data_IF_848898957831
#
_entry.id   IF_848898957831
#
_cell.length_a   1.000
_cell.length_b   1.000
_cell.length_c   1.000
_cell.angle_alpha   90.00
_cell.angle_beta   90.00
_cell.angle_gamma   90.00
#
_symmetry.space_group_name_H-M   'P 1'
#
loop_
_entity.id
_entity.type
_entity.pdbx_description
1 polymer ?
#
# COMPACT_ATOMS: atom_id res chain seq x y z
N UNK A 1 -3.76 4.39 15.68
CA UNK A 1 -3.85 4.82 14.24
C UNK A 1 -2.75 5.07 14.00
N UNK A 2 -1.76 4.52 13.18
CA UNK A 2 -0.61 5.02 12.66
C UNK A 2 -1.11 5.73 10.87
N UNK A 3 0.11 6.45 10.71
CA UNK A 3 0.03 7.60 9.16
C UNK A 3 1.35 7.56 8.82
N UNK A 4 1.71 7.26 7.05
CA UNK A 4 2.69 7.93 6.55
C UNK A 4 3.42 7.12 6.64
N UNK A 5 5.02 7.19 7.22
CA UNK A 5 5.45 6.31 7.05
C UNK A 5 5.67 4.89 8.32
N UNK A 6 5.30 5.39 9.55
CA UNK A 6 4.65 4.75 10.61
C UNK A 6 3.56 3.53 10.55
N UNK A 7 2.26 4.04 8.91
CA UNK A 7 1.62 3.08 9.06
C UNK A 7 2.31 1.65 8.07
N UNK A 8 3.13 1.86 7.20
CA UNK A 8 3.90 1.24 6.75
C UNK A 8 5.16 -0.09 7.84
N UNK A 9 5.34 0.82 8.39
CA UNK A 9 6.78 0.05 9.32
C UNK A 9 5.90 -0.57 10.27
N UNK A 10 4.41 -0.47 10.97
CA UNK A 10 3.75 -1.27 11.65
C UNK A 10 2.72 -2.19 11.21
N UNK A 11 2.40 -2.13 10.09
CA UNK A 11 2.05 -3.27 9.46
C UNK A 11 2.89 -3.62 8.66
N UNK A 12 4.34 -4.06 8.41
CA UNK A 12 5.16 -4.78 8.01
C UNK A 12 5.62 -5.55 9.43
N UNK A 13 5.52 -4.65 10.65
CA UNK A 13 5.61 -6.00 11.96
C UNK A 13 4.46 -6.81 11.74
N UNK A 14 3.56 -6.58 11.46
CA UNK A 14 2.06 -6.96 11.86
C UNK A 14 2.19 -8.26 10.97
N UNK A 15 3.02 -8.27 10.02
CA UNK A 15 3.15 -9.45 8.56
C UNK A 15 4.40 -10.27 9.18
N UNK A 16 5.04 -9.91 10.36
CA UNK A 16 6.48 -10.67 10.29
C UNK A 16 7.66 -9.78 9.61
N UNK A 17 7.54 -8.75 8.91
CA UNK A 17 8.10 -8.27 8.08
C UNK A 17 8.97 -7.17 9.17
N UNK A 18 10.50 -7.04 8.68
CA UNK A 18 11.11 -5.59 9.91
C UNK A 18 11.58 -4.72 8.49
N UNK A 19 11.19 -3.70 8.97
CA UNK A 19 11.55 -2.19 8.67
C UNK A 19 13.20 -1.83 8.72
N UNK A 20 13.87 -2.16 7.43
CA UNK A 20 15.32 -2.00 7.36
C UNK A 20 16.07 -1.19 6.60
N UNK A 21 16.01 0.23 6.98
CA UNK A 21 16.33 1.67 6.16
C UNK A 21 17.73 1.14 4.86
N UNK A 22 16.99 1.42 3.86
CA UNK A 22 17.93 1.35 2.41
C UNK A 22 17.73 -0.15 2.32
N UNK A 23 16.58 -1.03 2.77
CA UNK A 23 16.44 -2.32 2.01
C UNK A 23 15.19 -2.20 1.17
N UNK A 24 14.46 -3.30 0.72
CA UNK A 24 13.08 -3.83 -0.16
C UNK A 24 12.63 -5.26 0.88
N UNK A 25 11.85 -5.17 1.30
CA UNK A 25 11.12 -6.27 2.09
C UNK A 25 10.07 -6.83 1.24
N UNK A 26 9.55 -8.25 1.32
CA UNK A 26 8.33 -8.13 0.25
C UNK A 26 7.73 -9.37 0.90
N UNK A 27 6.61 -9.60 0.44
CA UNK A 27 5.66 -10.94 1.13
C UNK A 27 4.37 -10.88 0.08
N UNK A 28 3.69 -12.04 0.40
CA UNK A 28 2.67 -12.75 -0.66
C UNK A 28 1.78 -12.15 0.05
N UNK A 29 0.45 -11.02 -0.34
CA UNK A 29 -0.50 -10.67 -0.05
C UNK A 29 -1.52 -10.78 -0.82
N UNK A 30 -2.43 -10.42 -0.13
CA UNK A 30 -4.19 -9.83 -0.68
C UNK A 30 -4.12 -8.39 -0.94
N UNK A 31 -4.59 -8.07 -2.05
CA UNK A 31 -4.86 -6.77 -2.55
C UNK A 31 -5.91 -6.05 -3.34
N UNK A 32 -6.21 -4.54 -2.97
CA UNK A 32 -7.53 -4.49 -3.96
C UNK A 32 -7.42 -3.19 -3.53
N UNK A 33 -7.68 -2.70 -5.31
CA UNK A 33 -7.56 -1.18 -5.75
C UNK A 33 -9.00 -0.54 -6.33
N UNK A 34 -9.24 0.36 -6.03
CA UNK A 34 -10.75 1.01 -6.18
C UNK A 34 -10.27 3.09 -7.00
N UNK A 35 -11.09 3.18 -8.02
CA UNK A 35 -10.70 4.38 -8.34
C UNK A 35 -11.78 4.94 -8.50
N UNK A 36 -12.51 6.56 -8.01
CA UNK A 36 -13.57 6.64 -7.19
C UNK A 36 -14.30 6.07 -7.03
N UNK A 37 -15.98 6.28 -7.40
CA UNK A 37 -16.49 5.23 -7.33
C UNK A 37 -17.08 3.52 -7.95
N UNK A 38 -16.23 3.42 -8.73
CA UNK A 38 -16.20 2.06 -9.54
C UNK A 38 -16.00 0.73 -8.68
N UNK A 39 -16.00 -0.27 -9.12
CA UNK A 39 -16.32 -1.56 -8.74
C UNK A 39 -14.26 -2.11 -8.39
N UNK A 40 -14.27 -2.35 -6.92
CA UNK A 40 -12.43 -2.38 -6.44
C UNK A 40 -12.37 -3.71 -7.24
N UNK A 41 -10.95 -3.53 -7.98
CA UNK A 41 -10.16 -4.38 -8.56
C UNK A 41 -9.39 -5.02 -7.52
N UNK A 42 -10.00 -6.66 -7.39
CA UNK A 42 -9.20 -7.32 -5.89
C UNK A 42 -8.19 -8.31 -6.49
N UNK A 43 -6.91 -8.81 -6.35
CA UNK A 43 -5.80 -9.51 -6.58
C UNK A 43 -5.70 -10.73 -4.61
N UNK A 44 -6.08 -11.73 -5.13
CA UNK A 44 -5.96 -13.10 -3.93
C UNK A 44 -4.96 -12.90 -3.34
N UNK A 45 -3.83 -12.80 -4.32
CA UNK A 45 -2.45 -13.12 -4.40
C UNK A 45 -1.26 -12.31 -4.90
N UNK A 46 -0.43 -11.51 -4.65
CA UNK A 46 0.59 -10.77 -5.68
C UNK A 46 1.93 -10.85 -4.37
N UNK A 47 3.36 -10.86 -4.94
CA UNK A 47 4.34 -9.99 -4.17
C UNK A 47 3.86 -8.69 -4.30
N UNK A 48 3.98 -8.15 -3.06
CA UNK A 48 3.89 -7.10 -2.92
C UNK A 48 5.46 -6.28 -2.08
N UNK A 49 5.82 -5.80 -2.59
CA UNK A 49 7.55 -5.06 -2.01
C UNK A 49 7.04 -3.44 -1.28
N UNK A 50 8.21 -3.52 -0.36
CA UNK A 50 8.09 -2.39 0.70
C UNK A 50 9.49 -1.35 0.78
N UNK A 51 9.94 -0.58 0.16
CA UNK A 51 11.12 0.36 0.09
C UNK A 51 11.04 1.04 1.13
N UNK A 52 12.03 1.14 2.29
CA UNK A 52 12.33 1.40 3.33
C UNK A 52 13.16 2.33 3.25
N UNK A 53 12.45 3.22 2.79
CA UNK A 53 13.47 4.63 2.70
C UNK A 53 12.76 5.71 3.61
N UNK A 54 13.31 5.86 4.72
CA UNK A 54 12.69 7.34 5.76
C UNK A 54 12.29 8.59 4.94
N UNK A 55 13.02 8.69 3.82
CA UNK A 55 12.30 10.69 3.63
C UNK A 55 11.13 10.01 2.13
N UNK A 56 11.20 8.87 1.84
CA UNK A 56 10.18 8.33 0.67
C UNK A 56 9.94 6.84 0.55
N UNK A 57 9.63 6.38 1.83
CA UNK A 57 9.07 5.26 1.80
C UNK A 57 7.84 4.87 0.76
N UNK A 58 7.53 3.53 -0.06
CA UNK A 58 7.45 3.41 -0.76
C UNK A 58 6.63 1.52 -0.69
N UNK A 59 5.31 1.76 -1.68
CA UNK A 59 4.73 0.35 -1.38
C UNK A 59 4.61 -0.04 -2.66
N UNK A 60 5.31 -1.11 -3.22
CA UNK A 60 4.72 -1.41 -4.62
C UNK A 60 4.09 -2.86 -4.95
N UNK A 61 3.32 -2.91 -6.14
CA UNK A 61 1.99 -3.69 -6.23
C UNK A 61 2.14 -4.03 -8.09
N UNK A 62 2.93 -4.99 -8.39
CA UNK A 62 3.18 -5.10 -9.53
C UNK A 62 2.30 -5.47 -10.45
N UNK A 63 1.41 -6.30 -9.74
CA UNK A 63 -0.29 -6.72 -10.43
C UNK A 63 -0.78 -5.74 -11.10
N UNK A 64 -0.72 -4.19 -10.48
CA UNK A 64 -1.55 -3.39 -10.61
C UNK A 64 -1.26 -3.24 -11.88
N UNK A 65 0.08 -2.76 -12.64
CA UNK A 65 0.72 -2.40 -14.04
C UNK A 65 -0.17 -3.03 -14.77
N UNK A 66 -0.96 -4.34 -15.22
CA UNK A 66 -1.63 -4.39 -15.90
C UNK A 66 -3.49 -4.15 -16.12
N UNK A 67 -3.68 -3.27 -15.00
CA UNK A 67 -5.07 -2.43 -14.55
C UNK A 67 -5.41 -1.42 -14.03
N UNK A 68 -4.27 -1.30 -13.79
CA UNK A 68 -4.23 0.14 -13.31
C UNK A 68 -2.94 1.37 -13.43
N UNK A 69 -2.96 2.84 -13.65
CA UNK A 69 -1.95 3.35 -13.35
C UNK A 69 -0.88 3.59 -12.78
N UNK A 70 -1.20 2.65 -11.67
CA UNK A 70 -0.42 2.97 -10.76
C UNK A 70 0.36 1.86 -9.89
N UNK A 71 1.56 1.18 -10.43
CA UNK A 71 2.51 0.48 -9.45
C UNK A 71 3.06 0.71 -7.98
N UNK A 72 3.40 2.50 -8.05
CA UNK A 72 4.18 2.12 -6.96
C UNK A 72 3.27 3.38 -6.30
N UNK A 73 3.39 3.34 -4.52
CA UNK A 73 2.79 4.46 -3.74
C UNK A 73 3.77 4.69 -2.95
N UNK A 74 3.78 5.96 -2.64
CA UNK A 74 5.07 6.88 -1.64
C UNK A 74 4.42 7.73 -0.68
N UNK A 75 4.89 8.14 0.36
CA UNK A 75 4.26 8.96 1.31
C UNK A 75 4.34 10.28 1.22
N UNK A 76 5.03 10.76 0.03
CA UNK A 76 4.81 12.48 0.01
C UNK A 76 3.22 12.43 -0.76
N UNK A 77 3.01 11.84 -1.47
CA UNK A 77 2.16 11.85 -2.78
C UNK A 77 0.46 10.99 -2.04
N UNK A 78 0.91 10.01 -1.01
CA UNK A 78 -0.71 8.84 -0.79
C UNK A 78 -0.13 9.40 0.89
N UNK A 79 -1.78 9.40 1.44
CA UNK A 79 -2.23 9.11 2.65
C UNK A 79 -2.06 7.38 3.06
N UNK A 80 -1.16 7.32 4.00
CA UNK A 80 -1.19 5.68 4.84
C UNK A 80 -1.57 5.55 5.84
N UNK A 81 -2.42 5.04 5.91
CA UNK A 81 -2.78 4.47 6.90
C UNK A 81 -2.91 3.08 7.50
N UNK A 82 -2.55 2.77 8.92
CA UNK A 82 -2.84 1.26 9.17
C UNK A 82 -3.42 1.37 11.10
N UNK A 83 -4.20 0.81 11.33
CA UNK A 83 -4.85 0.67 12.50
C UNK A 83 -4.36 -1.10 13.10
N UNK A 84 -3.57 -0.77 14.05
CA UNK A 84 -3.40 -2.01 15.13
C UNK A 84 -4.33 -2.74 15.50
N UNK A 85 -4.70 -4.58 15.20
CA UNK A 85 -5.27 -5.18 15.23
C UNK A 85 -6.32 -5.00 14.13
N UNK A 86 -6.41 -3.71 12.98
CA UNK A 86 -6.55 -3.90 11.61
C UNK A 86 -6.61 -4.80 11.07
N UNK A 87 -7.16 -5.34 9.89
CA UNK A 87 -7.18 -6.18 8.62
C UNK A 87 -6.09 -5.50 7.45
N UNK A 88 -5.69 -4.44 7.47
CA UNK A 88 -5.31 -3.72 6.39
C UNK A 88 -4.64 -2.40 6.57
N UNK A 89 -3.52 -2.25 5.50
CA UNK A 89 -2.75 -1.06 5.04
C UNK A 89 -3.71 -0.48 3.97
N UNK A 90 -3.97 0.71 4.55
CA UNK A 90 -4.80 1.34 3.72
C UNK A 90 -3.99 2.59 2.71
N UNK A 91 -3.98 2.87 1.36
CA UNK A 91 -2.99 3.70 0.63
C UNK A 91 -4.59 5.03 0.29
N UNK A 92 -4.11 6.01 0.43
CA UNK A 92 -5.28 6.51 -0.54
C UNK A 92 -4.87 8.17 -0.91
N UNK A 93 -5.32 8.53 -2.09
CA UNK A 93 -4.90 9.27 -2.76
C UNK A 93 -6.24 10.65 -3.14
N UNK A 94 -6.08 11.52 -2.75
CA UNK A 94 -7.11 12.51 -2.87
C UNK A 94 -7.15 13.21 -4.73
N UNK A 95 -8.49 13.77 -5.36
CA UNK A 95 -8.49 14.08 -6.77
C UNK A 95 -7.19 15.50 -7.10
N UNK A 96 -6.35 15.08 -7.77
CA UNK A 96 -6.18 15.97 -8.24
C UNK A 96 -5.78 16.06 -9.45
N UNK A 97 -6.26 17.32 -10.11
CA UNK A 97 -6.66 18.57 -11.91
C UNK A 97 -7.99 17.24 -11.90
N UNK A 98 -7.62 16.82 -13.15
CA UNK A 98 -8.60 15.69 -13.69
C UNK A 98 -8.21 14.00 -13.06
N UNK A 99 -6.77 13.72 -12.44
CA UNK A 99 -6.93 12.34 -11.80
C UNK A 99 -7.51 11.98 -11.10
N UNK A 100 -8.97 11.52 -10.99
CA UNK A 100 -9.85 10.95 -9.61
C UNK A 100 -9.42 10.70 -8.50
N UNK A 101 -9.93 10.76 -7.61
CA UNK A 101 -9.62 9.54 -6.17
C UNK A 101 -9.75 8.35 -6.67
N UNK A 102 -8.29 7.57 -5.57
CA UNK A 102 -8.20 6.08 -5.59
C UNK A 102 -8.12 5.75 -3.97
N UNK A 103 -8.49 4.34 -3.93
CA UNK A 103 -8.38 4.01 -2.46
C UNK A 103 -7.62 2.58 -2.47
N UNK A 104 -6.37 2.12 -2.14
CA UNK A 104 -5.75 1.00 -2.10
C UNK A 104 -5.87 0.18 -0.60
N UNK A 105 -5.39 -1.17 -0.59
CA UNK A 105 -5.93 -2.11 0.68
C UNK A 105 -5.22 -2.73 0.45
N UNK A 106 -4.33 -3.04 1.12
CA UNK A 106 -3.41 -4.38 1.49
C UNK A 106 -3.48 -5.21 2.66
N UNK A 107 -3.27 -6.27 2.66
CA UNK A 107 -3.78 -7.31 3.59
C UNK A 107 -3.19 -8.97 3.71
N UNK A 108 -2.89 -8.94 4.92
CA UNK A 108 -2.45 -10.66 4.64
C UNK A 108 -3.13 -11.92 4.32
N UNK A 109 -2.67 -12.67 3.44
CA UNK A 109 -3.00 -13.83 3.27
C UNK A 109 -4.23 -14.91 3.72
N UNK A 110 -4.16 -14.34 5.22
CA UNK A 110 -4.85 -15.04 6.04
C UNK A 110 -6.01 -14.53 6.97
#
# INVERSE_FOLDING_TARGET
>A
MYRGIQAIEQFMESIGLTWRPGSTESAELRVSYRIGNTRPLGIDRTLVEFHCDAKRAKVWVPEFSRTSFHQWFEVPLQDFEFTPGGSMLKIKAAARGNAPPYSVGIKPLA
#
